data_IF_718876508072
#
_entry.id   IF_718876508072
#
_cell.length_a   1.000
_cell.length_b   1.000
_cell.length_c   1.000
_cell.angle_alpha   90.00
_cell.angle_beta   90.00
_cell.angle_gamma   90.00
#
_symmetry.space_group_name_H-M   'P 1'
#
loop_
_entity.id
_entity.type
_entity.pdbx_description
1 polymer ?
#
# COMPACT_ATOMS: atom_id res chain seq x y z
N UNK A 1 7.07 15.44 9.93
CA UNK A 1 7.01 14.49 8.55
C UNK A 1 6.08 13.11 8.70
N UNK A 2 6.01 12.51 7.09
CA UNK A 2 5.34 11.35 6.71
C UNK A 2 6.17 10.23 6.17
N UNK A 3 5.71 9.02 7.21
CA UNK A 3 6.54 7.66 6.66
C UNK A 3 5.09 6.47 6.14
N UNK A 4 5.59 6.36 5.02
CA UNK A 4 4.22 5.04 4.82
C UNK A 4 5.24 3.82 4.55
N UNK A 5 4.42 2.60 5.02
CA UNK A 5 4.67 1.49 4.78
C UNK A 5 3.73 1.13 3.47
N UNK A 6 4.39 0.63 2.37
CA UNK A 6 3.80 0.22 1.59
C UNK A 6 4.06 -1.25 1.21
N UNK A 7 3.01 -2.09 0.88
CA UNK A 7 2.46 -3.56 0.71
C UNK A 7 2.38 -4.14 1.79
N UNK A 8 1.05 -3.14 2.53
CA UNK A 8 0.97 -4.60 3.62
C UNK A 8 0.12 -4.85 3.68
N UNK A 9 -0.23 -6.27 3.91
CA UNK A 9 -1.10 -7.21 3.99
C UNK A 9 -1.24 -8.66 4.72
N UNK A 10 -2.04 -9.00 4.56
CA UNK A 10 -2.51 -9.88 5.38
C UNK A 10 -1.46 -11.21 6.09
N UNK A 11 -0.39 -11.20 4.72
CA UNK A 11 0.85 -11.86 4.63
C UNK A 11 2.14 -11.10 5.17
N UNK A 12 2.12 -9.70 5.43
CA UNK A 12 2.96 -8.79 5.99
C UNK A 12 3.31 -9.17 7.25
N UNK A 13 4.81 -9.30 7.62
CA UNK A 13 5.52 -9.62 9.49
C UNK A 13 4.59 -8.03 9.82
N UNK A 14 3.52 -8.16 10.19
CA UNK A 14 3.14 -6.95 11.51
C UNK A 14 3.40 -6.57 11.93
N UNK A 15 3.96 -7.67 12.66
CA UNK A 15 4.80 -7.36 14.34
C UNK A 15 6.07 -6.44 14.11
N UNK A 16 6.92 -6.78 12.87
CA UNK A 16 8.09 -6.06 12.19
C UNK A 16 7.73 -4.64 12.21
N UNK A 17 6.81 -4.97 11.25
CA UNK A 17 5.94 -3.66 10.71
C UNK A 17 5.80 -2.36 11.93
N UNK A 18 5.11 -2.74 12.82
CA UNK A 18 4.78 -2.08 14.48
C UNK A 18 6.02 -1.86 14.59
N UNK A 19 6.69 -2.87 15.05
CA UNK A 19 8.05 -2.54 15.71
C UNK A 19 8.84 -1.42 15.12
N UNK A 20 8.81 -1.03 13.69
CA UNK A 20 9.61 -0.11 12.96
C UNK A 20 8.50 1.26 13.15
N UNK A 21 7.64 0.98 13.30
CA UNK A 21 6.59 2.23 13.04
C UNK A 21 6.90 2.78 14.61
N UNK A 22 7.28 1.88 15.94
CA UNK A 22 6.97 2.07 16.72
C UNK A 22 8.79 3.26 16.98
N UNK A 23 9.68 2.40 16.95
CA UNK A 23 10.98 3.00 17.08
C UNK A 23 10.89 4.50 15.96
N UNK A 24 10.11 4.71 14.90
CA UNK A 24 9.93 5.61 14.51
C UNK A 24 9.41 6.72 15.56
N UNK A 25 8.57 6.28 16.26
CA UNK A 25 7.68 7.28 16.91
C UNK A 25 8.80 7.51 18.53
N UNK A 26 9.47 6.55 18.24
CA UNK A 26 10.57 6.69 19.64
C UNK A 26 11.87 8.12 19.36
N UNK A 27 12.35 8.05 18.13
CA UNK A 27 12.93 9.09 17.18
C UNK A 27 12.35 9.98 17.09
N UNK A 28 11.15 10.19 16.08
CA UNK A 28 10.11 10.99 15.66
C UNK A 28 9.09 11.37 16.48
N UNK A 29 8.65 11.81 17.40
CA UNK A 29 7.30 11.18 18.31
C UNK A 29 6.11 12.23 17.20
N UNK A 30 6.83 13.23 16.46
CA UNK A 30 5.55 13.95 15.58
C UNK A 30 5.22 13.27 14.35
N UNK A 31 5.93 12.61 13.71
CA UNK A 31 6.12 11.75 12.57
C UNK A 31 4.41 10.69 12.42
N UNK A 32 3.95 11.15 10.74
CA UNK A 32 2.89 10.78 10.68
C UNK A 32 3.30 8.89 10.40
N UNK A 33 2.78 8.08 10.52
CA UNK A 33 2.99 6.55 10.29
C UNK A 33 1.48 6.11 9.31
N UNK A 34 2.07 5.74 8.10
CA UNK A 34 0.64 5.23 7.15
C UNK A 34 1.01 4.03 6.71
N UNK A 35 0.54 2.98 7.16
CA UNK A 35 0.21 1.66 6.04
C UNK A 35 -0.64 1.43 5.30
N UNK A 36 0.11 1.51 3.82
CA UNK A 36 -0.90 1.45 2.66
C UNK A 36 -1.32 -0.38 2.96
N UNK A 37 -2.39 -0.58 2.77
CA UNK A 37 -2.81 -1.95 2.93
C UNK A 37 -3.64 -2.56 1.45
N UNK A 38 -3.51 -3.30 0.82
CA UNK A 38 -4.07 -4.43 0.36
C UNK A 38 -4.29 -5.56 0.68
N UNK A 39 -6.06 -5.24 0.34
CA UNK A 39 -6.49 -6.62 1.25
C UNK A 39 -6.68 -7.67 0.85
N UNK A 40 -6.63 -7.92 -0.18
CA UNK A 40 -6.50 -9.09 -1.37
C UNK A 40 -4.65 -9.43 -1.71
N UNK A 41 -4.40 -10.33 -0.36
CA UNK A 41 -3.21 -10.59 -1.08
C UNK A 41 -2.80 -12.37 -1.61
N UNK A 42 -1.72 -12.18 -2.28
CA UNK A 42 -1.53 -13.06 -3.19
C UNK A 42 -0.28 -14.01 -3.03
N UNK A 43 -0.33 -15.08 -2.89
CA UNK A 43 1.07 -15.93 -3.18
C UNK A 43 1.16 -15.71 -4.54
N UNK A 44 2.73 -15.16 -5.23
CA UNK A 44 3.16 -15.41 -6.58
C UNK A 44 3.24 -16.91 -7.37
N UNK A 45 2.41 -17.95 -6.99
CA UNK A 45 2.26 -18.68 -7.62
C UNK A 45 1.22 -18.51 -8.77
N UNK A 46 1.32 -19.31 -9.33
CA UNK A 46 0.80 -19.37 -11.02
C UNK A 46 -0.66 -20.00 -10.01
N UNK A 47 -1.17 -20.99 -9.35
CA UNK A 47 -2.25 -21.11 -9.28
C UNK A 47 -3.18 -20.35 -8.27
N UNK A 48 -2.39 -19.29 -7.67
CA UNK A 48 -3.00 -18.13 -6.84
C UNK A 48 -3.50 -17.39 -8.11
N UNK A 49 -3.28 -17.26 -9.08
CA UNK A 49 -3.25 -16.02 -10.21
C UNK A 49 -4.78 -16.78 -11.00
N UNK A 50 -5.15 -17.77 -10.73
CA UNK A 50 -6.08 -18.72 -11.15
C UNK A 50 -7.28 -18.10 -10.54
N UNK A 51 -6.75 -18.62 -9.43
CA UNK A 51 -8.02 -18.28 -8.33
C UNK A 51 -8.49 -16.86 -8.00
N UNK A 52 -7.29 -16.36 -8.45
CA UNK A 52 -7.84 -14.57 -8.40
C UNK A 52 -8.53 -14.29 -9.59
N UNK A 53 -8.64 -14.68 -10.78
CA UNK A 53 -9.17 -14.47 -11.56
C UNK A 53 -10.77 -14.87 -12.16
N UNK A 54 -10.75 -16.20 -10.92
CA UNK A 54 -12.17 -16.34 -10.52
C UNK A 54 -13.07 -15.68 -9.46
N UNK A 55 -12.55 -14.90 -9.21
CA UNK A 55 -12.97 -14.21 -8.35
C UNK A 55 -13.07 -12.83 -8.42
N UNK A 56 -12.23 -12.57 -9.07
CA UNK A 56 -12.32 -10.66 -10.00
C UNK A 56 -11.79 -10.61 -11.14
N UNK A 57 -12.30 -11.25 -12.30
CA UNK A 57 -12.08 -11.49 -13.79
C UNK A 57 -11.78 -10.14 -14.01
N UNK A 58 -12.60 -9.02 -14.15
CA UNK A 58 -12.38 -7.96 -14.39
C UNK A 58 -10.95 -7.58 -14.46
N UNK A 59 -10.21 -7.24 -12.94
CA UNK A 59 -9.38 -7.15 -12.71
C UNK A 59 -8.00 -7.40 -13.16
N UNK A 60 -8.11 -9.09 -13.29
CA UNK A 60 -7.38 -9.97 -13.65
C UNK A 60 -6.86 -10.03 -15.04
N UNK A 61 -8.02 -9.88 -15.66
CA UNK A 61 -7.80 -9.78 -17.69
C UNK A 61 -7.25 -8.20 -17.95
N UNK A 62 -6.72 -7.20 -16.67
CA UNK A 62 -5.78 -6.73 -17.28
C UNK A 62 -4.09 -6.77 -17.28
N UNK A 63 -3.45 -6.66 -18.93
CA UNK A 63 -2.13 -7.31 -18.71
C UNK A 63 -1.52 -6.49 -17.87
N UNK A 64 -0.61 -6.76 -17.05
CA UNK A 64 0.09 -6.33 -16.10
C UNK A 64 1.28 -7.34 -16.23
N UNK A 65 2.47 -6.72 -16.03
CA UNK A 65 3.94 -7.44 -16.01
C UNK A 65 4.26 -7.63 -14.96
N UNK A 66 4.02 -6.86 -13.65
CA UNK A 66 4.23 -6.58 -12.60
C UNK A 66 2.61 -6.48 -11.32
N UNK A 67 2.02 -8.07 -12.12
CA UNK A 67 0.94 -7.75 -10.88
C UNK A 67 1.65 -8.49 -9.55
N UNK A 68 1.38 -8.11 -8.56
CA UNK A 68 1.42 -9.09 -7.22
C UNK A 68 -0.04 -9.21 -6.96
N UNK A 69 -0.23 -10.70 -7.03
CA UNK A 69 -1.52 -11.67 -6.97
C UNK A 69 -1.35 -12.42 -5.76
N UNK A 70 -2.53 -12.33 -4.89
CA UNK A 70 -2.86 -12.55 -3.64
C UNK A 70 -3.91 -13.34 -3.31
N UNK A 71 -3.78 -14.83 -2.59
CA UNK A 71 -4.50 -15.89 -2.25
C UNK A 71 -6.04 -15.39 -1.73
N UNK A 72 -7.62 -15.40 -2.30
CA UNK A 72 -8.54 -14.84 -2.00
C UNK A 72 -9.02 -15.55 -1.02
N UNK A 73 -8.31 -16.67 -0.12
CA UNK A 73 -8.57 -17.62 0.69
C UNK A 73 -8.76 -16.61 2.11
N UNK A 74 -7.79 -15.53 2.33
CA UNK A 74 -7.09 -14.60 3.18
C UNK A 74 -7.76 -13.38 3.10
N UNK A 75 -8.96 -13.25 3.00
CA UNK A 75 -9.72 -11.51 2.88
C UNK A 75 -9.46 -11.30 4.37
N UNK A 76 -8.29 -10.14 4.29
CA UNK A 76 -7.80 -9.93 5.69
C UNK A 76 -7.38 -8.87 5.85
N UNK A 77 -7.87 -7.94 6.59
CA UNK A 77 -7.16 -6.88 7.28
C UNK A 77 -6.24 -7.28 8.80
N UNK A 78 -4.92 -6.74 8.57
CA UNK A 78 -4.18 -7.19 9.76
C UNK A 78 -4.40 -6.57 10.84
N UNK A 79 -4.23 -6.91 12.25
CA UNK A 79 -4.55 -6.07 13.05
C UNK A 79 -3.64 -4.45 13.12
N UNK A 80 -4.07 -3.49 12.96
CA UNK A 80 -2.78 -2.36 13.29
C UNK A 80 -3.59 -1.10 14.24
N UNK A 81 -2.24 -0.98 15.08
CA UNK A 81 -2.57 -0.17 16.19
C UNK A 81 -3.24 1.03 15.76
N UNK A 82 -4.23 1.80 16.26
CA UNK A 82 -4.87 2.78 16.24
C UNK A 82 -4.34 3.97 15.91
N UNK A 83 -2.98 4.01 16.66
CA UNK A 83 -2.53 5.35 16.05
C UNK A 83 -1.69 5.47 14.51
N UNK A 84 -1.97 4.17 13.65
CA UNK A 84 -1.41 3.83 12.42
C UNK A 84 -2.22 4.39 11.78
N UNK A 85 -2.29 5.74 10.59
CA UNK A 85 -3.34 6.22 9.88
C UNK A 85 -3.12 4.86 8.94
N UNK A 86 -4.36 4.41 8.45
CA UNK A 86 -4.82 3.28 7.37
C UNK A 86 -5.29 3.86 5.83
N UNK A 87 -4.12 3.21 4.81
CA UNK A 87 -4.41 3.88 3.64
C UNK A 87 -4.98 2.62 2.80
N UNK A 88 -5.72 3.10 1.78
CA UNK A 88 -5.75 1.48 0.21
C UNK A 88 -4.61 1.37 -0.27
N UNK A 89 -4.42 0.69 -0.69
CA UNK A 89 -3.42 0.38 -2.06
C UNK A 89 -3.65 -0.51 -2.88
N UNK A 90 -4.93 -0.42 -3.07
CA UNK A 90 -5.69 -1.00 -4.25
C UNK A 90 -6.25 -2.07 -3.40
N UNK A 91 -7.36 -2.90 -4.36
CA UNK A 91 -7.96 -4.08 -3.86
C UNK A 91 -7.39 -5.38 -4.21
N UNK A 92 -5.78 -5.05 -5.69
CA UNK A 92 -5.08 -6.10 -5.67
C UNK A 92 -3.51 -4.91 -5.81
N UNK A 93 -2.56 -5.21 -5.58
CA UNK A 93 -0.94 -4.52 -6.15
C UNK A 93 -1.02 -4.16 -7.52
N UNK A 94 -1.69 -3.42 -8.48
CA UNK A 94 -1.81 -3.43 -9.73
C UNK A 94 -1.76 -2.01 -10.22
N UNK A 95 -0.85 -2.26 -11.47
CA UNK A 95 -0.47 -0.59 -11.74
C UNK A 95 -2.44 -0.22 -12.85
N UNK A 96 -2.83 0.69 -11.67
CA UNK A 96 -4.04 1.29 -12.44
C UNK A 96 -4.25 2.21 -13.45
N UNK A 97 -2.98 2.39 -14.27
CA UNK A 97 -3.37 2.97 -15.01
C UNK A 97 -3.54 1.82 -16.43
N UNK A 98 -3.38 0.68 -16.25
CA UNK A 98 -3.79 -0.28 -17.39
C UNK A 98 -5.01 -0.95 -16.94
N UNK A 99 -5.99 -0.82 -16.32
CA UNK A 99 -7.07 -1.15 -15.80
C UNK A 99 -8.19 0.05 -16.58
N UNK A 100 -9.17 -0.27 -16.67
CA UNK A 100 -10.48 0.76 -17.61
C UNK A 100 -10.33 1.11 -16.25
N UNK A 101 -11.77 2.93 -16.40
CA UNK A 101 -12.24 3.31 -15.49
C UNK A 101 -12.78 2.45 -14.49
N UNK A 102 -13.96 1.93 -15.25
CA UNK A 102 -14.83 1.04 -13.85
C UNK A 102 -14.01 -0.22 -12.95
N UNK A 103 -12.96 -0.59 -13.58
CA UNK A 103 -12.34 -1.69 -12.57
C UNK A 103 -11.32 -0.81 -11.78
N UNK A 104 -10.51 0.34 -12.30
CA UNK A 104 -10.25 0.94 -10.76
C UNK A 104 -11.17 1.40 -10.29
N UNK A 105 -12.30 1.84 -10.41
CA UNK A 105 -12.95 2.37 -9.67
C UNK A 105 -13.42 1.45 -8.87
N UNK A 106 -13.70 0.02 -9.01
CA UNK A 106 -14.10 -0.99 -8.32
C UNK A 106 -13.50 -1.59 -7.43
N UNK A 107 -12.06 -1.20 -7.82
CA UNK A 107 -10.47 -1.62 -7.30
C UNK A 107 -10.55 0.04 -5.96
N UNK A 108 -10.34 0.42 -6.14
CA UNK A 108 -10.26 1.82 -5.27
C UNK A 108 -11.45 2.04 -4.28
N UNK A 109 -12.55 2.07 -4.62
CA UNK A 109 -14.02 1.87 -3.82
C UNK A 109 -13.90 0.83 -3.15
N UNK A 110 -13.93 -0.63 -3.66
CA UNK A 110 -14.02 -1.80 -2.52
C UNK A 110 -12.57 -2.02 -1.35
N UNK A 111 -11.54 -1.35 -1.82
CA UNK A 111 -10.24 -1.80 -0.72
C UNK A 111 -10.27 -0.47 -0.30
N UNK A 112 -10.65 0.74 -0.39
CA UNK A 112 -10.88 1.72 0.64
C UNK A 112 -12.22 1.53 1.96
N UNK A 113 -13.02 0.82 1.41
CA UNK A 113 -14.23 0.19 1.95
C UNK A 113 -14.14 -1.01 2.84
N UNK A 114 -13.25 -1.66 2.54
CA UNK A 114 -12.36 -2.98 3.42
C UNK A 114 -11.15 -2.60 4.03
N UNK A 115 -10.87 -1.45 3.91
CA UNK A 115 -9.56 -0.35 4.81
C UNK A 115 -10.32 0.00 5.77
N UNK A 116 -11.57 0.58 5.60
CA UNK A 116 -12.02 1.30 6.07
C UNK A 116 -10.95 2.91 6.15
N UNK A 117 -10.82 3.52 5.04
CA UNK A 117 -10.28 4.53 4.88
C UNK A 117 -10.77 5.25 3.75
N UNK A 118 -10.59 6.46 3.77
CA UNK A 118 -10.71 7.30 2.80
C UNK A 118 -9.34 8.29 1.91
N UNK A 119 -8.56 7.21 2.24
CA UNK A 119 -7.03 7.93 2.18
C UNK A 119 -6.32 6.37 0.71
N UNK A 120 -6.26 7.02 -0.14
CA UNK A 120 -5.87 5.72 -1.48
C UNK A 120 -4.11 6.36 -1.98
N UNK A 121 -3.17 5.09 -1.94
CA UNK A 121 -2.21 5.13 -2.44
C UNK A 121 -2.38 4.37 -4.02
N UNK A 122 -1.80 5.05 -4.72
CA UNK A 122 -1.61 4.25 -5.63
C UNK A 122 -0.27 2.96 -5.78
N UNK A 123 -1.09 1.57 -6.23
CA UNK A 123 0.55 0.82 -6.76
C UNK A 123 1.15 1.51 -7.40
N UNK A 124 2.84 0.71 -6.71
CA UNK A 124 3.65 1.57 -7.88
C UNK A 124 4.22 2.93 -8.03
N UNK A 125 2.77 3.68 -7.20
CA UNK A 125 3.06 5.30 -7.25
C UNK A 125 2.69 5.88 -8.48
N UNK A 126 1.84 5.37 -8.99
CA UNK A 126 1.38 5.21 -10.51
C UNK A 126 0.06 5.33 -10.99
N UNK A 127 -0.73 6.38 -11.42
CA UNK A 127 -1.90 6.71 -11.50
C UNK A 127 -2.31 7.64 -13.04
N UNK A 128 -3.38 7.55 -13.12
CA UNK A 128 -3.92 8.33 -14.11
C UNK A 128 -4.97 9.58 -13.99
N UNK A 129 -5.52 10.26 -15.18
CA UNK A 129 -6.93 10.99 -15.09
C UNK A 129 -8.16 10.49 -14.21
N UNK A 130 -8.53 8.86 -14.94
CA UNK A 130 -9.37 7.88 -14.45
C UNK A 130 -9.72 7.77 -12.49
N UNK A 131 -8.15 7.61 -12.05
CA UNK A 131 -7.61 7.62 -10.68
C UNK A 131 -8.61 8.77 -10.19
N UNK A 132 -7.77 9.89 -10.48
CA UNK A 132 -7.74 11.11 -9.92
C UNK A 132 -9.62 11.45 -9.88
N UNK A 133 -9.80 11.18 -11.00
CA UNK A 133 -11.78 11.62 -10.77
C UNK A 133 -12.34 10.41 -10.21
N UNK A 134 -12.33 9.32 -9.99
CA UNK A 134 -12.48 7.96 -9.03
C UNK A 134 -12.24 8.82 -7.67
N UNK A 135 -10.80 9.21 -7.51
CA UNK A 135 -10.82 9.16 -6.18
C UNK A 135 -11.75 10.39 -5.77
N UNK A 136 -11.81 11.73 -6.13
CA UNK A 136 -12.39 13.04 -5.79
C UNK A 136 -14.09 12.74 -6.15
N UNK A 137 -14.31 12.29 -6.77
CA UNK A 137 -15.85 12.29 -7.14
C UNK A 137 -16.17 11.44 -5.55
N UNK A 138 -15.26 10.23 -4.90
CA UNK A 138 -15.77 9.31 -3.52
C UNK A 138 -15.15 10.68 -2.28
N UNK A 139 -14.64 11.28 -2.72
CA UNK A 139 -14.19 11.98 -1.43
C UNK A 139 -13.02 11.06 -1.18
N UNK A 140 -12.09 10.81 -1.86
CA UNK A 140 -10.90 9.89 -1.52
C UNK A 140 -9.54 10.59 -1.24
N UNK A 141 -8.66 10.95 -0.38
CA UNK A 141 -7.73 11.57 -0.46
C UNK A 141 -6.29 10.79 -1.46
N UNK A 142 -6.26 11.10 -2.43
CA UNK A 142 -5.10 10.66 -3.24
C UNK A 142 -3.66 10.94 -2.99
N UNK A 143 -2.83 9.91 -2.45
CA UNK A 143 -1.67 10.57 -2.32
C UNK A 143 -0.58 9.96 -3.56
N UNK A 144 0.04 11.27 -4.27
CA UNK A 144 0.94 11.42 -5.01
C UNK A 144 2.10 10.86 -4.89
N UNK A 145 3.17 10.96 -5.22
CA UNK A 145 4.47 10.67 -5.51
C UNK A 145 4.87 11.76 -5.81
N UNK A 146 4.57 12.48 -6.42
CA UNK A 146 4.76 14.12 -7.20
C UNK A 146 4.94 15.06 -5.70
N UNK A 147 4.05 14.44 -4.74
CA UNK A 147 4.26 15.01 -3.64
C UNK A 147 5.40 14.88 -2.07
N UNK A 148 6.46 14.78 -3.13
CA UNK A 148 7.94 14.86 -2.49
C UNK A 148 8.32 13.39 -1.15
N UNK A 149 7.53 12.32 -2.01
CA UNK A 149 7.61 10.94 -1.09
C UNK A 149 8.99 10.18 -1.78
N UNK A 150 10.16 9.99 -1.20
CA UNK A 150 11.63 9.79 -1.14
C UNK A 150 11.67 7.78 -0.58
N UNK A 151 11.66 7.12 -1.22
CA UNK A 151 12.10 5.47 -0.95
C UNK A 151 13.23 5.95 0.17
N UNK A 152 12.87 4.65 1.20
CA UNK A 152 13.80 5.01 2.09
C UNK A 152 14.83 3.80 1.07
N UNK A 153 14.18 2.82 0.68
CA UNK A 153 15.39 1.73 0.30
C UNK A 153 16.42 1.97 -0.61
N UNK A 154 16.56 3.28 -1.29
CA UNK A 154 17.25 3.80 -1.78
C UNK A 154 18.11 5.05 -1.86
N UNK A 155 17.38 5.63 -1.00
CA UNK A 155 18.18 6.49 -0.38
C UNK A 155 18.74 6.63 1.24
N UNK A 156 19.78 7.50 1.64
CA UNK A 156 19.97 7.42 3.26
C UNK A 156 18.99 8.38 4.00
N UNK A 157 18.66 7.76 4.95
CA UNK A 157 17.41 8.34 5.79
C UNK A 157 17.99 9.50 6.08
N UNK A 158 17.23 10.72 6.30
CA UNK A 158 17.72 12.12 6.12
C UNK A 158 16.35 13.18 6.86
N UNK A 159 16.30 13.07 8.22
CA UNK A 159 15.19 13.57 9.07
C UNK A 159 14.88 14.89 8.46
N UNK A 160 16.00 15.86 7.81
CA UNK A 160 14.85 16.72 7.02
C UNK A 160 14.05 17.01 6.24
N UNK A 161 14.00 15.26 5.64
CA UNK A 161 13.18 15.28 4.03
C UNK A 161 11.62 15.25 5.06
N UNK A 162 10.73 15.48 4.54
CA UNK A 162 9.11 15.75 5.13
C UNK A 162 8.25 14.06 4.64
N UNK A 163 8.80 13.52 3.51
CA UNK A 163 8.14 12.27 3.39
C UNK A 163 9.05 11.12 3.11
N UNK A 164 8.19 9.91 3.35
CA UNK A 164 9.28 8.89 3.42
C UNK A 164 8.35 7.71 2.71
N UNK A 165 8.51 6.41 2.18
CA UNK A 165 8.27 5.23 2.18
C UNK A 165 9.41 3.93 2.10
N UNK A 166 8.74 3.06 2.61
CA UNK A 166 9.57 1.54 2.33
C UNK A 166 8.35 0.58 2.22
N UNK A 167 8.77 -0.22 1.35
CA UNK A 167 7.84 -1.48 1.02
C UNK A 167 7.84 -2.89 2.54
N UNK A 168 7.15 -3.10 2.85
CA UNK A 168 7.01 -4.11 4.00
C UNK A 168 7.58 -5.71 3.52
N UNK A 169 7.62 -5.72 2.61
CA UNK A 169 8.85 -7.09 1.97
C UNK A 169 10.14 -7.66 2.72
N UNK A 170 10.46 -5.75 2.92
CA UNK A 170 12.29 -5.62 2.74
C UNK A 170 12.57 -5.02 3.78
N UNK A 171 11.60 -5.28 4.80
CA UNK A 171 11.93 -4.71 6.46
C UNK A 171 13.21 -5.71 6.98
N UNK A 172 14.02 -5.14 7.06
CA UNK A 172 15.01 -5.65 7.79
C UNK A 172 15.45 -4.81 9.56
N UNK A 173 15.13 -4.82 10.27
CA UNK A 173 14.47 -4.28 11.76
C UNK A 173 16.15 -3.87 12.42
N UNK A 174 17.33 -4.30 11.81
CA UNK A 174 18.33 -3.60 12.98
C UNK A 174 19.27 -2.37 11.37
N UNK A 175 18.65 -2.73 10.48
CA UNK A 175 19.43 -2.05 8.96
C UNK A 175 18.71 -0.97 9.29
N UNK A 176 17.16 -1.33 9.48
CA UNK A 176 16.51 -0.06 10.03
C UNK A 176 16.47 0.75 10.87
N UNK A 177 16.91 0.00 12.24
CA UNK A 177 17.37 1.36 13.47
C UNK A 177 18.59 1.42 12.89
N UNK A 178 19.78 1.03 12.43
CA UNK A 178 21.26 1.48 12.29
C UNK A 178 20.88 2.87 11.00
N UNK A 179 19.55 2.84 10.15
CA UNK A 179 19.73 3.86 9.20
C UNK A 179 18.95 5.20 10.22
N UNK A 180 18.02 4.67 10.91
CA UNK A 180 17.09 5.79 11.70
C UNK A 180 18.44 6.55 12.07
N UNK A 181 19.53 6.55 13.14
CA UNK A 181 20.29 6.72 13.92
C UNK A 181 21.43 7.77 13.74
#
# INVERSE_FOLDING_TARGET
>A
MKIRFDDICVNSNMRLAVEMAEHIKDVMPEAEIIFSISPLVHNMSGQGIIDSQRVYPKIFNAKSDHTIFYKPEKLGIPEIPSWIIRASHGLIHVDHRLLSKEVQELSILSSCSLVDTKIFVPPFNKWNKDTEDICKDAEINLIKFEDGWLCAEYNDFNPTHDVWYVHSRELELNKFKEWMT
#
